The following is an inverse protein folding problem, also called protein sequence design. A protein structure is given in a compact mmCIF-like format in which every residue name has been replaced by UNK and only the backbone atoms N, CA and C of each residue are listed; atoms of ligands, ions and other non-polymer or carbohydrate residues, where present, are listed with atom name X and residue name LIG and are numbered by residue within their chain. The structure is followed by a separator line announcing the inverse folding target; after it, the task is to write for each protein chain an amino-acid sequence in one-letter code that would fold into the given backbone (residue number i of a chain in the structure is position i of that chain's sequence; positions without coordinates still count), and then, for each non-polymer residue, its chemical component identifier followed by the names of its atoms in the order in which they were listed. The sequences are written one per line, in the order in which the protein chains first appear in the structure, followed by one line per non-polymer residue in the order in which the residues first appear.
data_IF_157510091714
#
_entry.id   IF_157510091714
#
_cell.length_a   1.000
_cell.length_b   1.000
_cell.length_c   1.000
_cell.angle_alpha   90.00
_cell.angle_beta   90.00
_cell.angle_gamma   90.00
#
_symmetry.space_group_name_H-M   'P 1'
#
loop_
_entity.id
_entity.type
_entity.pdbx_description
1 polymer ?
#
# COMPACT_ATOMS: atom_id res chain seq x y z
N UNK A 1 -13.42 16.18 9.13
CA UNK A 1 -13.98 15.28 7.73
C UNK A 1 -12.96 13.98 8.28
N UNK A 2 -13.47 12.66 8.68
CA UNK A 2 -13.43 11.75 8.42
C UNK A 2 -12.59 11.22 7.26
N UNK A 3 -10.91 10.94 6.67
CA UNK A 3 -10.57 10.38 5.83
C UNK A 3 -11.28 9.01 5.83
N UNK A 4 -12.18 8.42 5.19
CA UNK A 4 -12.09 6.82 4.77
C UNK A 4 -11.24 6.43 3.96
N UNK A 5 -10.83 5.77 4.90
CA UNK A 5 -9.38 4.46 4.28
C UNK A 5 -10.50 4.04 3.17
N UNK A 6 -10.16 4.44 2.19
CA UNK A 6 -10.89 3.42 0.69
C UNK A 6 -10.77 2.12 0.72
N UNK A 7 -11.83 1.25 0.66
CA UNK A 7 -11.51 -0.12 0.45
C UNK A 7 -10.17 -0.54 -0.46
N UNK A 8 -9.19 -1.39 0.11
CA UNK A 8 -8.27 -1.47 -1.16
C UNK A 8 -8.72 -2.62 -2.21
N UNK A 9 -9.54 -2.16 -2.76
CA UNK A 9 -10.39 -3.28 -3.84
C UNK A 9 -10.78 -2.10 -4.54
N UNK A 10 -11.30 -0.71 -3.89
CA UNK A 10 -12.03 0.25 -4.92
C UNK A 10 -10.22 0.79 -5.49
N UNK A 11 -9.45 1.15 -4.42
CA UNK A 11 -8.36 1.51 -4.97
C UNK A 11 -7.35 0.78 -6.13
N UNK A 12 -7.97 -0.15 -6.25
CA UNK A 12 -6.95 -1.07 -7.75
C UNK A 12 -8.16 -1.15 -8.82
N UNK A 13 -9.01 -0.67 -8.43
CA UNK A 13 -10.41 -1.08 -9.62
C UNK A 13 -10.38 0.68 -10.34
N UNK A 14 -9.95 1.65 -9.21
CA UNK A 14 -10.16 3.36 -9.70
C UNK A 14 -8.66 3.20 -10.31
N UNK A 15 -7.82 2.46 -10.05
CA UNK A 15 -6.12 2.39 -10.84
C UNK A 15 -5.53 4.53 -9.93
N UNK A 16 -6.04 4.54 -8.94
CA UNK A 16 -4.96 5.12 -7.82
C UNK A 16 -3.56 4.73 -8.19
N UNK A 17 -3.17 6.56 -8.82
CA UNK A 17 -1.46 6.53 -8.91
C UNK A 17 -0.60 6.64 -7.68
N UNK A 18 -0.90 6.73 -6.71
CA UNK A 18 0.03 6.75 -5.64
C UNK A 18 -0.25 5.36 -5.23
N UNK A 19 -1.34 4.53 -5.35
CA UNK A 19 -1.11 3.02 -4.88
C UNK A 19 -0.61 2.21 -6.01
N UNK A 20 -0.62 2.39 -7.43
CA UNK A 20 0.05 1.97 -8.35
C UNK A 20 1.85 2.15 -8.09
N UNK A 21 2.48 3.72 -7.43
CA UNK A 21 3.35 3.88 -7.49
C UNK A 21 4.36 3.07 -6.10
N UNK A 22 3.28 2.83 -5.04
CA UNK A 22 3.49 2.37 -4.42
C UNK A 22 3.52 0.66 -4.55
N UNK A 23 2.71 0.27 -5.60
CA UNK A 23 2.62 -1.53 -5.75
C UNK A 23 4.33 -1.68 -6.32
N UNK A 24 4.57 -0.35 -7.12
CA UNK A 24 5.94 -0.42 -8.27
C UNK A 24 7.32 -0.76 -7.19
N UNK A 25 7.12 0.04 -5.72
CA UNK A 25 8.30 0.11 -4.98
C UNK A 25 8.40 -1.08 -4.08
N UNK A 26 7.21 -2.34 -3.77
CA UNK A 26 6.91 -3.11 -3.26
C UNK A 26 7.87 -4.21 -4.07
N UNK A 27 8.07 -3.88 -5.49
CA UNK A 27 8.42 -4.87 -6.48
C UNK A 27 9.89 -4.31 -6.39
N UNK A 28 10.35 -3.44 -6.65
CA UNK A 28 11.71 -2.68 -6.41
C UNK A 28 12.53 -3.17 -5.59
N UNK A 29 11.73 -3.02 -4.40
CA UNK A 29 12.45 -3.74 -2.82
C UNK A 29 12.51 -5.29 -2.44
N UNK A 30 12.01 -6.03 -3.25
CA UNK A 30 11.37 -7.76 -3.26
C UNK A 30 10.41 -7.97 -2.15
N UNK A 31 10.12 -6.87 -1.61
CA UNK A 31 8.76 -7.12 -0.80
C UNK A 31 7.58 -8.24 -0.78
N UNK A 32 7.49 -8.86 -2.16
CA UNK A 32 6.30 -9.61 -2.71
C UNK A 32 6.84 -10.78 -2.60
N UNK A 33 6.17 -11.72 -1.92
CA UNK A 33 6.61 -13.73 -1.82
C UNK A 33 5.47 -13.99 -3.49
N UNK A 34 5.70 -15.08 -3.55
CA UNK A 34 5.32 -15.88 -4.22
C UNK A 34 4.99 -15.56 -5.75
N UNK A 35 4.74 -16.16 -6.81
CA UNK A 35 4.81 -15.95 -8.24
C UNK A 35 3.02 -15.28 -9.01
N UNK A 36 2.24 -15.68 -7.94
CA UNK A 36 0.46 -15.37 -8.70
C UNK A 36 0.43 -13.68 -7.89
N UNK A 37 1.23 -13.42 -6.86
CA UNK A 37 1.41 -12.03 -6.22
C UNK A 37 1.97 -11.26 -7.24
N UNK A 38 3.46 -11.54 -7.19
CA UNK A 38 4.06 -10.71 -7.98
C UNK A 38 3.82 -10.50 -9.87
N UNK A 39 3.13 -11.63 -10.32
CA UNK A 39 2.38 -11.42 -11.23
C UNK A 39 1.18 -10.57 -11.15
N UNK A 40 0.32 -10.51 -10.31
CA UNK A 40 -0.52 -9.62 -10.45
C UNK A 40 -0.06 -8.24 -9.93
N UNK A 41 1.20 -7.92 -8.86
CA UNK A 41 1.43 -6.73 -8.70
C UNK A 41 2.13 -6.46 -10.31
N UNK A 42 3.04 -7.01 -11.17
CA UNK A 42 3.59 -6.47 -12.18
C UNK A 42 2.05 -6.15 -13.02
N UNK A 43 0.64 -7.04 -13.29
CA UNK A 43 -0.24 -6.46 -14.03
C UNK A 43 -0.93 -5.12 -13.16
N UNK A 44 -1.12 -4.80 -11.89
CA UNK A 44 -1.59 -3.40 -11.13
C UNK A 44 -0.80 -2.15 -12.20
N UNK A 45 0.71 -2.84 -12.22
CA UNK A 45 1.88 -1.44 -12.48
C UNK A 45 1.75 -1.12 -14.00
N UNK A 46 0.92 -1.99 -14.56
CA UNK A 46 1.03 -1.91 -16.05
C UNK A 46 -0.83 -1.47 -16.68
N UNK A 47 -1.49 -1.09 -15.39
CA UNK A 47 -2.78 -0.73 -15.38
C UNK A 47 -3.90 -1.59 -15.90
N UNK A 48 -3.31 -2.73 -15.87
CA UNK A 48 -4.16 -3.73 -16.71
C UNK A 48 -5.45 -4.62 -15.65
N UNK A 49 -6.48 -4.53 -16.09
CA UNK A 49 -8.26 -5.26 -15.40
C UNK A 49 -7.73 -6.06 -14.97
N UNK A 50 -8.22 -6.57 -13.53
CA UNK A 50 -7.86 -7.53 -12.91
C UNK A 50 -9.07 -8.42 -12.33
N UNK A 51 -9.13 -9.70 -12.69
CA UNK A 51 -10.17 -10.37 -12.16
C UNK A 51 -10.59 -10.30 -10.21
N UNK A 52 -11.62 -10.05 -10.03
CA UNK A 52 -12.17 -10.00 -8.34
C UNK A 52 -10.99 -11.36 -7.37
N UNK A 53 -10.33 -12.67 -7.99
CA UNK A 53 -10.16 -13.57 -7.07
C UNK A 53 -8.68 -12.73 -7.27
N UNK A 54 -8.10 -12.39 -8.44
CA UNK A 54 -6.69 -12.02 -8.30
C UNK A 54 -6.61 -10.59 -7.45
N UNK A 55 -7.54 -9.44 -7.48
CA UNK A 55 -7.64 -8.41 -6.48
C UNK A 55 -7.66 -9.13 -4.84
N UNK A 56 -8.41 -10.29 -4.96
CA UNK A 56 -8.58 -10.66 -3.59
C UNK A 56 -7.31 -11.63 -3.10
N UNK A 57 -6.78 -11.85 -4.10
CA UNK A 57 -5.10 -13.02 -3.60
C UNK A 57 -4.04 -11.79 -3.51
N UNK A 58 -3.88 -10.70 -4.56
CA UNK A 58 -3.37 -9.77 -4.01
C UNK A 58 -3.81 -8.83 -2.94
N UNK A 59 -4.55 -8.13 -2.50
CA UNK A 59 -5.04 -7.90 -1.39
C UNK A 59 -4.53 -9.03 0.57
N UNK A 60 -4.84 -10.31 -0.17
CA UNK A 60 -4.78 -10.87 1.05
C UNK A 60 -3.46 -11.32 1.44
N UNK A 61 -2.59 -11.92 0.05
CA UNK A 61 -1.37 -12.17 0.35
C UNK A 61 0.12 -10.96 -0.53
N UNK A 62 -0.32 -10.36 -0.72
CA UNK A 62 0.95 -9.22 -1.34
C UNK A 62 0.42 -8.04 -0.44
N UNK A 63 -0.43 -7.50 0.14
CA UNK A 63 -1.02 -6.13 0.65
C UNK A 63 -1.05 -6.37 2.25
N UNK A 64 -2.01 -7.07 2.78
CA UNK A 64 -2.34 -7.27 4.18
C UNK A 64 -1.25 -8.38 4.63
N UNK A 65 -0.56 -8.79 3.91
CA UNK A 65 0.66 -9.87 4.70
C UNK A 65 1.32 -8.98 5.54
N UNK A 66 1.98 -8.20 5.16
CA UNK A 66 3.47 -7.69 5.83
C UNK A 66 3.76 -5.75 5.05
N UNK A 67 2.76 -5.76 4.21
CA UNK A 67 2.48 -4.38 3.04
C UNK A 67 1.59 -3.33 3.20
N UNK A 68 1.29 -3.32 4.46
CA UNK A 68 0.15 -2.56 4.45
C UNK A 68 0.01 -1.56 6.14
N UNK A 69 -0.02 -0.51 6.38
CA UNK A 69 0.33 0.31 7.31
C UNK A 69 -1.44 0.80 7.92
N UNK A 70 -2.57 0.54 8.66
CA UNK A 70 -3.82 1.23 8.68
C UNK A 70 -3.92 2.68 8.90
N UNK A 71 -2.98 3.38 10.13
CA UNK A 71 -3.52 4.17 10.38
C UNK A 71 -1.69 4.67 10.94
N UNK A 72 -1.55 5.90 11.05
CA UNK A 72 -0.36 6.72 11.48
C UNK A 72 -0.20 5.90 13.71
N UNK A 73 0.78 5.40 13.91
CA UNK A 73 0.83 5.13 15.31
C UNK A 73 0.79 7.06 16.18
N UNK A 74 1.24 7.63 15.78
CA UNK A 74 0.90 8.18 16.68
C UNK A 74 0.14 9.78 16.42
N UNK A 75 -0.68 9.88 14.97
CA UNK A 75 -1.79 10.67 15.11
C UNK A 75 -2.90 9.84 14.73
N UNK A 76 -2.84 8.91 15.12
CA UNK A 76 -4.33 7.70 14.37
C UNK A 76 -5.19 8.40 13.27
N UNK A 77 -4.19 8.94 12.29
CA UNK A 77 -4.67 9.31 10.93
C UNK A 77 -4.23 8.09 9.90
N UNK A 78 -5.15 8.15 8.78
CA UNK A 78 -4.68 7.02 7.77
C UNK A 78 -3.18 7.60 6.92
N UNK A 79 -2.41 6.33 7.00
CA UNK A 79 -1.77 6.50 5.94
C UNK A 79 -1.49 6.64 4.33
N UNK A 80 -1.18 7.66 3.77
CA UNK A 80 -1.36 8.05 2.69
C UNK A 80 -0.74 6.94 1.76
N UNK A 81 -1.20 6.56 0.30
CA UNK A 81 -0.27 5.42 -0.39
C UNK A 81 1.33 5.91 -0.85
N UNK A 82 1.44 7.45 -1.08
CA UNK A 82 2.51 7.75 -1.01
C UNK A 82 3.68 7.54 0.10
N UNK A 83 3.20 7.71 1.48
CA UNK A 83 4.06 7.43 2.38
C UNK A 83 3.81 5.86 2.87
N UNK A 84 3.20 4.86 2.65
CA UNK A 84 3.00 3.52 2.77
C UNK A 84 4.21 2.73 3.22
N UNK A 85 5.43 3.11 1.84
CA UNK A 85 6.41 2.32 2.37
C UNK A 85 7.46 2.41 3.28
N UNK A 86 7.55 3.89 3.63
CA UNK A 86 8.39 3.98 4.59
C UNK A 86 7.51 4.22 6.18
N UNK A 87 6.31 3.77 5.86
CA UNK A 87 5.53 3.42 6.88
C UNK A 87 5.53 1.81 7.62
N UNK A 88 5.81 1.28 6.81
CA UNK A 88 6.25 -0.25 6.80
C UNK A 88 7.38 -0.80 8.16
N UNK A 89 8.23 0.32 8.27
CA UNK A 89 9.36 0.43 8.51
C UNK A 89 8.94 0.97 10.16
N UNK A 90 8.56 1.75 10.58
CA UNK A 90 7.83 2.23 11.90
C UNK A 90 6.47 2.56 11.98
N UNK A 91 5.87 2.57 11.05
CA UNK A 91 4.37 2.85 11.48
C UNK A 91 3.70 4.29 11.26
N UNK A 92 4.58 4.96 11.29
CA UNK A 92 4.64 6.42 11.31
C UNK A 92 4.43 7.26 9.82
N UNK A 93 3.55 8.40 9.67
CA UNK A 93 3.19 9.16 9.12
C UNK A 93 4.24 9.77 8.70
N UNK A 94 5.07 10.95 7.34
CA UNK A 94 6.10 11.40 7.31
C UNK A 94 5.90 12.91 8.50
N UNK A 95 4.87 13.62 8.94
CA UNK A 95 4.81 14.53 9.49
C UNK A 95 4.98 14.19 11.04
N UNK A 96 4.73 12.81 11.38
CA UNK A 96 5.35 12.11 12.87
C UNK A 96 6.70 12.33 12.50
N UNK A 97 7.13 11.63 11.83
CA UNK A 97 8.66 11.16 11.87
C UNK A 97 9.33 12.37 11.78
N UNK A 98 8.92 13.65 11.39
CA UNK A 98 9.58 14.43 11.06
C UNK A 98 9.62 15.23 12.81
N UNK A 99 8.67 14.90 13.48
CA UNK A 99 8.40 15.87 14.67
C UNK A 99 9.31 14.59 15.71
N UNK A 100 9.72 13.54 15.89
CA UNK A 100 10.42 12.86 16.48
C UNK A 100 12.01 13.67 16.16
N UNK A 101 12.19 13.57 14.98
CA UNK A 101 13.74 13.71 14.69
C UNK A 101 14.19 14.94 14.72
N UNK A 102 12.97 16.24 14.76
CA UNK A 102 13.44 17.32 14.98
C UNK A 102 13.69 17.55 16.84
N UNK A 103 13.08 16.44 17.81
CA UNK A 103 13.28 16.78 19.09
C UNK A 103 14.90 16.05 19.49
#
# INVERSE_FOLDING_TARGET
MKSTTEKPEFVIRSKDSEFEDFVESLLKCERLEGKAVIGIAKAIVAGNNLSKDQIDTFIKYGLLKDNYVEECEMCLIPIPWSEMLYALDDNLCDHCRNVIEED
#
